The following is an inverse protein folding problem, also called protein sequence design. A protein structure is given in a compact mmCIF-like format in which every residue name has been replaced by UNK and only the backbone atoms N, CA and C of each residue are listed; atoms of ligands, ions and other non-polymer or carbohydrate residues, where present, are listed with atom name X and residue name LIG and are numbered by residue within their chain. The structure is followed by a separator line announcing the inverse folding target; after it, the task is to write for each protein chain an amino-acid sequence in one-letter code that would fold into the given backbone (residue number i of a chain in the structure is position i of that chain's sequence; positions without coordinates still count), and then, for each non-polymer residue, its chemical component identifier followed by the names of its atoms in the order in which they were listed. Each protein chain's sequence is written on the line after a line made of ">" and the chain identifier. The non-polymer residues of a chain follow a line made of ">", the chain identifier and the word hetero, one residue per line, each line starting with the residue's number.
data_IF_035113735213
#
_entry.id   IF_035113735213
#
_cell.length_a   1.000
_cell.length_b   1.000
_cell.length_c   1.000
_cell.angle_alpha   90.00
_cell.angle_beta   90.00
_cell.angle_gamma   90.00
#
_symmetry.space_group_name_H-M   'P 1'
#
loop_
_entity.id
_entity.type
_entity.pdbx_description
1 polymer ?
#
# COMPACT_ATOMS: atom_id res chain seq x y z
N UNK A 1 -83.51 -43.92 11.99
CA UNK A 1 -85.16 -44.34 12.03
C UNK A 1 -85.95 -43.13 12.25
N UNK A 2 -87.28 -42.61 11.71
CA UNK A 2 -88.51 -42.25 11.74
C UNK A 2 -89.26 -42.68 12.81
N UNK A 3 -89.81 -42.21 13.84
CA UNK A 3 -90.77 -42.18 14.84
C UNK A 3 -91.62 -41.74 14.51
N UNK A 4 -93.16 -41.89 14.49
CA UNK A 4 -94.47 -41.30 14.79
C UNK A 4 -94.50 -39.92 16.03
N UNK A 5 -95.19 -39.46 15.96
CA UNK A 5 -95.73 -38.32 17.12
C UNK A 5 -95.92 -39.24 18.63
N UNK A 6 -96.81 -40.60 18.68
CA UNK A 6 -96.29 -41.86 19.76
C UNK A 6 -95.10 -42.20 20.25
N UNK A 7 -94.17 -41.88 19.36
CA UNK A 7 -92.59 -42.39 19.45
C UNK A 7 -92.85 -44.32 19.01
N UNK A 8 -93.61 -44.20 18.04
CA UNK A 8 -93.43 -45.43 17.56
C UNK A 8 -92.49 -45.88 16.12
N UNK A 9 -91.60 -46.66 15.72
CA UNK A 9 -90.86 -46.65 14.57
C UNK A 9 -91.93 -46.63 13.43
N UNK A 10 -91.73 -45.68 12.63
CA UNK A 10 -92.99 -45.98 11.50
C UNK A 10 -91.83 -46.23 10.70
N UNK A 11 -90.28 -46.04 10.30
CA UNK A 11 -89.61 -46.56 9.35
C UNK A 11 -88.57 -46.86 10.02
N UNK A 12 -87.60 -47.63 9.57
CA UNK A 12 -86.12 -47.84 10.00
C UNK A 12 -86.10 -49.10 11.55
N UNK A 13 -84.73 -49.22 11.80
CA UNK A 13 -84.63 -49.50 13.28
C UNK A 13 -85.62 -49.94 14.66
N UNK A 14 -85.90 -50.98 15.05
CA UNK A 14 -86.70 -50.90 16.08
C UNK A 14 -86.18 -51.01 17.43
N UNK A 15 -84.60 -51.45 17.52
CA UNK A 15 -84.34 -51.48 18.65
C UNK A 15 -82.85 -50.03 18.70
N UNK A 16 -83.77 -49.00 19.10
CA UNK A 16 -82.72 -47.90 19.14
C UNK A 16 -81.37 -47.52 20.54
N UNK A 17 -80.07 -47.80 20.04
CA UNK A 17 -79.23 -47.41 20.63
C UNK A 17 -79.23 -46.08 21.93
N UNK A 18 -78.94 -45.95 23.02
CA UNK A 18 -79.01 -45.02 23.72
C UNK A 18 -77.97 -43.82 23.07
N UNK A 19 -77.12 -44.01 22.75
CA UNK A 19 -76.65 -42.72 21.64
C UNK A 19 -77.38 -42.17 20.44
N UNK A 20 -77.95 -41.63 20.59
CA UNK A 20 -78.93 -41.08 18.81
C UNK A 20 -79.15 -39.70 19.63
N UNK A 21 -78.76 -38.90 17.84
CA UNK A 21 -79.45 -37.41 17.60
C UNK A 21 -81.02 -37.72 17.22
N UNK A 22 -81.82 -37.21 18.21
CA UNK A 22 -83.19 -36.90 18.14
C UNK A 22 -83.03 -35.76 17.37
N UNK A 23 -84.28 -35.60 16.06
CA UNK A 23 -84.42 -34.02 15.67
C UNK A 23 -86.02 -34.17 15.20
N UNK A 24 -86.78 -33.55 15.93
CA UNK A 24 -88.09 -33.64 16.33
C UNK A 24 -88.43 -32.70 14.51
N UNK A 25 -89.58 -33.37 14.02
CA UNK A 25 -90.21 -32.91 12.62
C UNK A 25 -91.73 -32.40 12.95
N UNK A 26 -91.59 -30.99 12.76
CA UNK A 26 -92.59 -29.90 12.85
C UNK A 26 -93.15 -29.77 11.49
N UNK A 27 -94.40 -29.59 11.50
CA UNK A 27 -95.62 -29.26 10.62
C UNK A 27 -96.65 -28.34 10.64
N UNK A 28 -96.96 -26.62 10.07
CA UNK A 28 -97.38 -26.33 10.81
C UNK A 28 -97.64 -26.03 12.56
N UNK A 29 -96.83 -25.98 12.98
CA UNK A 29 -96.53 -26.09 14.74
C UNK A 29 -97.21 -27.36 15.56
N UNK A 30 -97.13 -28.18 14.98
CA UNK A 30 -97.35 -29.55 15.60
C UNK A 30 -96.29 -30.59 15.25
N UNK A 31 -96.24 -31.41 16.28
CA UNK A 31 -95.10 -32.36 16.48
C UNK A 31 -95.38 -33.28 15.03
N UNK A 32 -95.22 -33.82 14.09
CA UNK A 32 -96.02 -34.82 13.33
C UNK A 32 -94.90 -36.16 13.72
N UNK A 33 -93.66 -36.05 14.15
CA UNK A 33 -93.01 -37.23 13.96
C UNK A 33 -90.87 -36.81 14.45
N UNK A 34 -90.17 -37.81 15.35
CA UNK A 34 -89.01 -37.80 15.10
C UNK A 34 -88.13 -38.19 14.14
N UNK A 35 -86.95 -37.75 13.65
CA UNK A 35 -86.28 -38.33 12.96
C UNK A 35 -84.98 -38.78 14.27
N UNK A 36 -84.59 -39.72 13.81
CA UNK A 36 -83.53 -40.48 14.82
C UNK A 36 -82.48 -40.70 13.95
N UNK A 37 -81.34 -40.08 14.90
CA UNK A 37 -79.87 -40.21 13.74
C UNK A 37 -79.08 -40.94 14.33
N UNK A 38 -79.01 -42.27 13.73
CA UNK A 38 -77.74 -43.18 14.80
C UNK A 38 -76.21 -42.75 14.05
N UNK A 39 -75.21 -41.95 14.77
CA UNK A 39 -74.06 -41.97 14.72
C UNK A 39 -73.11 -43.58 14.64
N UNK A 40 -72.69 -43.13 13.41
CA UNK A 40 -71.42 -44.64 12.89
C UNK A 40 -70.68 -43.70 13.66
N UNK A 41 -70.18 -43.77 14.95
CA UNK A 41 -68.73 -43.57 15.61
C UNK A 41 -67.69 -44.20 15.08
N UNK A 42 -67.38 -45.75 14.64
CA UNK A 42 -66.58 -46.43 13.96
C UNK A 42 -66.07 -45.43 12.70
N UNK A 43 -67.06 -45.24 11.84
CA UNK A 43 -66.79 -44.10 10.57
C UNK A 43 -66.34 -42.97 11.05
N UNK A 44 -66.77 -42.26 11.96
CA UNK A 44 -65.90 -41.18 12.10
C UNK A 44 -64.23 -41.32 12.76
N UNK A 45 -63.79 -42.31 13.84
CA UNK A 45 -63.37 -42.91 14.34
C UNK A 45 -62.28 -43.22 13.63
N UNK A 46 -62.57 -44.21 12.45
CA UNK A 46 -61.37 -44.59 11.39
C UNK A 46 -61.09 -43.03 10.50
N UNK A 47 -61.90 -42.09 10.08
CA UNK A 47 -61.40 -41.42 9.09
C UNK A 47 -60.52 -40.30 10.09
N UNK A 48 -60.94 -40.10 11.48
CA UNK A 48 -60.16 -39.27 12.14
C UNK A 48 -58.62 -40.34 12.38
N UNK A 49 -58.43 -41.34 13.01
CA UNK A 49 -57.59 -41.66 12.34
C UNK A 49 -56.38 -42.16 11.71
N UNK A 50 -56.80 -42.44 10.49
CA UNK A 50 -56.40 -42.27 8.89
C UNK A 50 -55.85 -40.67 8.59
N UNK A 51 -56.57 -39.58 9.35
CA UNK A 51 -56.39 -38.40 8.51
C UNK A 51 -55.27 -38.12 9.69
N UNK A 52 -54.98 -38.24 11.18
CA UNK A 52 -54.28 -38.38 11.87
C UNK A 52 -52.37 -38.83 11.59
N UNK A 53 -52.36 -40.14 11.21
CA UNK A 53 -51.29 -40.95 10.34
C UNK A 53 -51.08 -39.92 8.86
N UNK A 54 -51.76 -39.46 8.35
CA UNK A 54 -51.36 -38.81 7.24
C UNK A 54 -50.77 -37.60 7.25
N UNK A 55 -51.47 -36.78 8.38
CA UNK A 55 -50.83 -35.47 9.01
C UNK A 55 -49.51 -35.60 9.68
N UNK A 56 -49.33 -36.82 10.28
CA UNK A 56 -48.50 -36.86 11.45
C UNK A 56 -47.29 -37.17 10.10
N UNK A 57 -47.53 -38.60 9.21
CA UNK A 57 -46.23 -38.88 8.02
C UNK A 57 -45.92 -37.59 6.79
N UNK A 58 -46.90 -36.35 6.81
CA UNK A 58 -47.11 -35.40 5.97
C UNK A 58 -46.01 -34.34 6.81
N UNK A 59 -46.02 -34.27 8.34
CA UNK A 59 -45.01 -33.43 9.04
C UNK A 59 -43.55 -34.16 9.39
N UNK A 60 -43.45 -35.37 9.30
CA UNK A 60 -41.95 -35.97 9.11
C UNK A 60 -41.50 -35.54 8.17
N UNK A 61 -41.71 -35.94 6.50
CA UNK A 61 -41.86 -35.22 5.75
C UNK A 61 -41.19 -34.32 5.49
N UNK A 62 -41.96 -33.14 6.04
CA UNK A 62 -41.51 -31.73 5.49
C UNK A 62 -40.44 -31.29 6.77
N UNK A 63 -41.12 -31.80 7.87
CA UNK A 63 -39.57 -31.58 8.22
C UNK A 63 -38.09 -31.95 7.96
N UNK A 64 -38.02 -33.32 7.51
CA UNK A 64 -36.96 -33.60 6.86
C UNK A 64 -36.27 -32.84 5.62
N UNK A 65 -37.70 -32.49 4.62
CA UNK A 65 -36.87 -31.54 3.70
C UNK A 65 -36.66 -30.40 4.63
N UNK A 66 -37.07 -29.59 5.07
CA UNK A 66 -36.60 -28.25 5.46
C UNK A 66 -35.55 -28.56 6.31
N UNK A 67 -34.94 -29.80 6.76
CA UNK A 67 -33.62 -29.88 7.28
C UNK A 67 -32.60 -30.08 6.51
N UNK A 68 -32.72 -30.96 4.91
CA UNK A 68 -32.00 -31.59 3.78
C UNK A 68 -31.63 -30.11 3.65
N UNK A 69 -32.78 -29.23 3.18
CA UNK A 69 -32.81 -27.66 2.49
C UNK A 69 -31.85 -27.27 3.60
N UNK A 70 -32.01 -27.00 4.77
CA UNK A 70 -31.17 -25.61 5.91
C UNK A 70 -29.70 -26.34 5.72
N UNK A 71 -29.39 -27.44 5.24
CA UNK A 71 -27.87 -28.89 5.38
C UNK A 71 -27.46 -28.01 4.15
N UNK A 72 -28.05 -27.81 3.25
CA UNK A 72 -27.32 -27.60 1.85
C UNK A 72 -27.61 -25.88 1.78
N UNK A 73 -28.18 -25.16 2.42
CA UNK A 73 -27.97 -23.97 2.70
C UNK A 73 -26.70 -23.47 3.27
N UNK A 74 -26.73 -23.87 4.54
CA UNK A 74 -25.67 -23.79 5.55
C UNK A 74 -24.57 -24.17 4.52
N UNK A 75 -24.03 -25.40 3.46
CA UNK A 75 -22.95 -25.62 3.09
C UNK A 75 -22.19 -24.91 2.19
N UNK A 76 -23.36 -24.67 2.06
CA UNK A 76 -22.98 -23.56 0.48
C UNK A 76 -22.58 -21.74 1.43
N UNK A 77 -23.02 -21.81 2.39
CA UNK A 77 -22.48 -20.13 2.97
C UNK A 77 -21.52 -20.65 3.42
N UNK A 78 -21.04 -21.78 4.08
CA UNK A 78 -19.74 -22.32 4.53
C UNK A 78 -18.40 -22.26 3.69
N UNK A 79 -19.06 -22.48 2.49
CA UNK A 79 -17.75 -22.95 1.76
C UNK A 79 -17.89 -21.34 0.81
N UNK A 80 -18.60 -20.24 0.32
CA UNK A 80 -18.86 -19.37 -0.05
C UNK A 80 -18.71 -17.90 0.45
N UNK A 81 -18.45 -18.11 2.38
CA UNK A 81 -18.55 -16.68 2.70
C UNK A 81 -17.54 -17.30 3.94
N UNK A 82 -17.93 -18.31 5.26
CA UNK A 82 -17.50 -18.82 6.00
C UNK A 82 -16.09 -19.29 5.98
N UNK A 83 -15.61 -20.07 5.18
CA UNK A 83 -14.16 -20.01 4.67
C UNK A 83 -13.25 -19.49 4.04
N UNK A 84 -13.60 -18.82 3.25
CA UNK A 84 -13.09 -17.56 2.42
C UNK A 84 -12.85 -16.54 3.97
N UNK A 85 -13.54 -16.13 4.36
CA UNK A 85 -13.08 -14.90 5.97
C UNK A 85 -12.53 -15.39 6.33
N UNK A 86 -12.11 -16.45 6.85
CA UNK A 86 -11.56 -17.40 7.97
C UNK A 86 -10.07 -17.05 7.28
N UNK A 87 -10.17 -17.81 5.83
CA UNK A 87 -8.58 -17.71 5.28
C UNK A 87 -8.29 -15.96 5.33
N UNK A 88 -8.68 -15.02 4.98
CA UNK A 88 -8.47 -13.64 4.62
C UNK A 88 -8.21 -13.31 6.66
N UNK A 89 -9.11 -13.87 7.86
CA UNK A 89 -8.41 -13.56 8.97
C UNK A 89 -7.15 -14.11 9.55
N UNK A 90 -7.32 -15.52 8.84
CA UNK A 90 -5.69 -16.24 9.33
C UNK A 90 -4.61 -15.37 8.52
N UNK A 91 -4.85 -14.91 7.03
CA UNK A 91 -3.61 -14.63 6.82
C UNK A 91 -3.44 -12.93 6.96
N UNK A 92 -4.42 -11.91 7.86
CA UNK A 92 -4.16 -11.03 8.18
C UNK A 92 -3.14 -11.11 9.22
N UNK A 93 -3.64 -12.21 10.08
CA UNK A 93 -3.22 -12.23 11.18
C UNK A 93 -1.15 -12.28 11.36
N UNK A 94 -1.36 -13.36 9.74
CA UNK A 94 0.37 -14.01 9.82
C UNK A 94 0.97 -12.27 9.16
N UNK A 95 0.35 -11.68 8.21
CA UNK A 95 0.50 -10.48 8.29
C UNK A 95 1.09 -9.53 9.17
N UNK A 96 0.63 -9.54 9.77
CA UNK A 96 0.88 -8.59 11.48
C UNK A 96 1.98 -9.47 12.45
N UNK A 97 2.68 -10.49 12.22
CA UNK A 97 3.22 -11.39 12.35
C UNK A 97 4.77 -10.71 11.80
N UNK A 98 4.60 -10.16 10.73
CA UNK A 98 5.43 -10.08 9.50
C UNK A 98 5.84 -10.90 8.49
N UNK A 99 4.91 -11.90 8.77
CA UNK A 99 5.14 -12.68 7.47
C UNK A 99 4.35 -12.15 5.98
N UNK A 100 5.10 -11.12 5.70
CA UNK A 100 4.62 -10.10 4.07
C UNK A 100 4.57 -11.49 3.16
N UNK A 101 4.91 -12.11 2.75
CA UNK A 101 4.78 -13.04 1.64
C UNK A 101 3.48 -14.16 2.07
N UNK A 102 2.68 -14.15 2.47
CA UNK A 102 0.98 -14.56 2.75
C UNK A 102 0.84 -14.17 1.58
N UNK A 103 -0.09 -15.09 0.96
CA UNK A 103 -1.03 -14.37 -0.11
C UNK A 103 -2.38 -15.15 0.12
N UNK A 104 -3.25 -14.58 -0.71
CA UNK A 104 -4.69 -15.19 -0.20
C UNK A 104 -5.35 -15.83 -1.24
N UNK A 105 -5.45 -16.66 -2.01
CA UNK A 105 -6.06 -17.68 -2.78
C UNK A 105 -7.32 -17.78 -2.90
N UNK A 106 -8.14 -16.62 -3.21
CA UNK A 106 -9.79 -16.85 -3.12
C UNK A 106 -10.51 -16.41 -4.64
N UNK A 107 -10.71 -17.51 -5.43
CA UNK A 107 -11.15 -17.07 -6.85
C UNK A 107 -12.57 -16.40 -6.82
N UNK A 108 -13.05 -16.32 -5.97
CA UNK A 108 -14.40 -15.43 -5.77
C UNK A 108 -14.51 -14.27 -7.04
N UNK A 109 -15.50 -13.85 -7.73
CA UNK A 109 -15.68 -12.66 -8.37
C UNK A 109 -16.36 -11.67 -7.61
N UNK A 110 -17.14 -11.51 -6.47
CA UNK A 110 -17.31 -11.20 -5.64
C UNK A 110 -16.79 -10.19 -4.51
N UNK A 111 -17.54 -9.66 -3.44
CA UNK A 111 -16.53 -8.35 -2.70
C UNK A 111 -15.55 -9.15 -1.63
N UNK A 112 -15.86 -10.66 -1.85
CA UNK A 112 -14.68 -11.04 -0.61
C UNK A 112 -13.69 -11.53 -1.89
N UNK A 113 -13.80 -11.96 -3.20
CA UNK A 113 -12.65 -11.68 -3.84
C UNK A 113 -11.90 -10.24 -4.09
N UNK A 114 -12.64 -9.23 -4.43
CA UNK A 114 -12.37 -7.98 -4.50
C UNK A 114 -11.22 -7.75 -3.36
N UNK A 115 -12.02 -8.88 -2.33
CA UNK A 115 -11.05 -7.98 -0.91
C UNK A 115 -9.93 -8.73 -0.66
N UNK A 116 -9.82 -10.41 -1.07
CA UNK A 116 -8.58 -10.94 -1.39
C UNK A 116 -7.87 -10.21 -2.11
N UNK A 117 -7.90 -9.69 -3.46
CA UNK A 117 -7.06 -8.81 -4.25
C UNK A 117 -6.42 -7.59 -3.52
N UNK A 118 -6.97 -7.04 -2.94
CA UNK A 118 -7.00 -5.94 -1.78
C UNK A 118 -5.48 -5.88 -0.74
N UNK A 119 -5.80 -7.65 -0.38
CA UNK A 119 -5.18 -7.82 0.87
C UNK A 119 -4.07 -8.17 0.00
N UNK A 120 -3.86 -8.89 -0.77
CA UNK A 120 -2.33 -9.54 -1.83
C UNK A 120 -1.57 -8.03 -2.09
N UNK A 121 -2.39 -7.19 -2.88
CA UNK A 121 -1.67 -6.17 -3.63
C UNK A 121 -0.86 -5.46 -1.67
N UNK A 122 -2.01 -5.06 -0.50
CA UNK A 122 -1.38 -4.52 0.27
C UNK A 122 -0.56 -5.29 0.74
N UNK A 123 -0.33 -6.98 1.29
CA UNK A 123 0.82 -7.84 1.46
C UNK A 123 1.82 -7.58 0.48
N UNK A 124 1.91 -7.69 -0.50
CA UNK A 124 2.82 -7.30 -1.48
C UNK A 124 3.57 -5.76 -1.68
N UNK A 125 3.29 -4.80 -1.51
CA UNK A 125 3.71 -3.52 -0.68
C UNK A 125 4.06 -3.40 0.48
N UNK A 126 4.19 -3.98 1.38
CA UNK A 126 4.30 -4.46 2.77
C UNK A 126 5.70 -5.35 2.75
N UNK A 127 5.57 -6.66 1.73
CA UNK A 127 7.23 -7.43 1.30
C UNK A 127 7.88 -6.54 0.89
N UNK A 128 7.90 -5.55 0.06
CA UNK A 128 8.59 -4.95 -0.58
C UNK A 128 9.88 -3.60 0.27
N UNK A 129 8.11 -2.93 0.80
CA UNK A 129 8.74 -2.02 2.12
C UNK A 129 9.76 -2.59 3.05
N UNK A 130 9.73 -3.89 3.31
CA UNK A 130 10.48 -4.67 4.25
C UNK A 130 11.35 -4.96 3.91
N UNK A 131 11.65 -5.47 2.70
CA UNK A 131 12.97 -5.51 1.66
C UNK A 131 13.80 -4.82 1.48
N UNK A 132 13.31 -3.64 1.14
CA UNK A 132 13.90 -1.89 0.90
C UNK A 132 14.50 -1.64 2.10
N UNK A 133 13.59 -1.79 3.19
CA UNK A 133 13.79 -1.56 4.97
C UNK A 133 15.45 -1.95 5.17
N UNK A 134 15.47 -3.37 5.01
CA UNK A 134 16.30 -4.34 5.50
C UNK A 134 17.64 -4.10 4.64
N UNK A 135 17.78 -3.93 3.10
CA UNK A 135 18.59 -3.20 2.52
C UNK A 135 19.14 -2.34 2.91
N UNK A 136 18.50 -1.29 3.01
CA UNK A 136 18.80 0.13 3.41
C UNK A 136 19.75 0.14 5.15
N UNK A 137 19.33 -1.18 5.98
CA UNK A 137 20.10 -1.04 6.94
C UNK A 137 21.36 -1.61 6.75
N UNK A 138 21.71 -2.29 5.32
CA UNK A 138 22.75 -3.09 5.54
C UNK A 138 23.62 -2.10 4.73
N UNK A 139 22.73 -1.62 3.25
CA UNK A 139 24.04 -0.45 2.91
C UNK A 139 24.21 0.73 3.87
N UNK A 140 23.38 1.43 4.73
CA UNK A 140 24.35 1.85 5.88
C UNK A 140 25.37 1.20 6.54
N UNK A 141 25.40 0.24 6.92
CA UNK A 141 26.01 -0.61 7.56
C UNK A 141 27.76 -0.44 7.00
N UNK A 142 27.57 -0.55 5.65
CA UNK A 142 28.55 -0.73 4.78
C UNK A 142 29.53 0.38 4.43
N UNK A 143 28.56 1.74 4.47
CA UNK A 143 28.90 2.89 3.95
C UNK A 143 29.37 3.70 5.19
N UNK A 144 28.94 3.54 6.24
CA UNK A 144 29.66 3.47 7.98
C UNK A 144 30.92 2.77 7.93
N UNK A 145 30.85 1.52 7.68
CA UNK A 145 32.31 0.69 8.61
C UNK A 145 33.26 1.05 7.43
N UNK A 146 33.03 1.31 6.18
CA UNK A 146 34.45 1.39 5.50
C UNK A 146 35.39 2.97 5.66
N UNK A 147 34.81 4.49 6.59
CA UNK A 147 35.60 5.51 6.75
C UNK A 147 35.82 4.95 8.24
N UNK A 148 35.16 4.30 8.75
CA UNK A 148 35.80 3.99 10.49
C UNK A 148 36.72 3.30 10.30
N UNK A 149 36.88 1.88 9.01
CA UNK A 149 37.73 1.15 9.20
C UNK A 149 39.19 2.21 8.60
N UNK A 150 38.94 3.12 7.73
CA UNK A 150 40.28 3.94 7.44
C UNK A 150 40.56 4.84 8.74
N UNK A 151 40.09 5.22 9.46
CA UNK A 151 40.31 6.18 10.41
C UNK A 151 40.80 5.46 11.46
N UNK A 152 40.84 3.94 11.77
CA UNK A 152 40.82 2.67 12.38
C UNK A 152 42.56 2.46 11.75
N UNK A 153 42.65 2.29 10.87
CA UNK A 153 43.97 2.05 9.73
C UNK A 153 44.84 3.20 9.96
N UNK A 154 44.59 4.67 10.08
CA UNK A 154 45.22 5.12 9.96
C UNK A 154 45.96 6.03 11.31
N UNK A 155 44.95 5.30 12.57
CA UNK A 155 45.06 5.83 13.84
C UNK A 155 46.52 4.85 14.37
N UNK A 156 45.72 3.22 13.58
CA UNK A 156 47.27 2.08 14.20
C UNK A 156 48.38 2.33 13.72
N UNK A 157 48.69 2.78 11.86
CA UNK A 157 49.68 3.67 11.59
C UNK A 157 50.34 4.14 12.60
N UNK A 158 49.96 5.21 13.07
CA UNK A 158 50.43 6.61 13.68
C UNK A 158 50.98 5.94 14.94
N UNK A 159 49.94 4.94 15.59
CA UNK A 159 50.62 3.94 17.08
C UNK A 159 51.75 3.09 16.49
N UNK A 160 52.23 2.38 15.50
CA UNK A 160 52.60 1.75 15.05
C UNK A 160 54.39 2.32 14.62
N UNK A 161 54.25 3.60 14.72
CA UNK A 161 55.20 4.42 14.18
C UNK A 161 55.29 4.49 12.66
N UNK A 162 54.69 3.71 12.04
CA UNK A 162 54.36 3.57 10.28
C UNK A 162 54.28 4.55 9.79
N UNK A 163 53.18 5.37 10.57
CA UNK A 163 53.05 7.09 9.73
C UNK A 163 52.87 7.80 10.54
N UNK A 164 53.99 8.86 10.19
CA UNK A 164 54.11 10.19 11.07
C UNK A 164 53.05 11.10 11.48
N UNK A 165 52.97 11.57 12.55
CA UNK A 165 52.20 12.14 13.09
C UNK A 165 52.49 13.65 12.47
N UNK A 166 51.99 14.44 11.39
CA UNK A 166 52.25 15.09 11.35
C UNK A 166 50.70 16.17 10.63
N UNK A 167 50.65 17.46 9.94
CA UNK A 167 49.72 18.18 9.63
C UNK A 167 48.87 17.80 8.54
N UNK A 168 49.82 16.39 7.45
CA UNK A 168 48.99 16.20 6.20
C UNK A 168 48.07 15.04 6.66
N UNK A 169 48.40 14.17 7.61
CA UNK A 169 47.65 13.05 8.35
C UNK A 169 46.35 13.53 9.24
N UNK A 170 46.89 14.53 10.10
CA UNK A 170 46.29 15.44 11.01
C UNK A 170 44.49 15.51 10.09
N UNK A 171 45.35 16.61 8.69
CA UNK A 171 44.39 16.46 7.73
C UNK A 171 43.29 16.03 6.79
N UNK A 172 44.00 14.87 6.85
CA UNK A 172 43.45 13.34 6.51
C UNK A 172 42.46 12.82 7.12
N UNK A 173 43.05 12.55 8.28
CA UNK A 173 41.83 12.11 9.65
C UNK A 173 40.95 13.21 10.02
N UNK A 174 41.04 14.01 10.02
CA UNK A 174 39.92 15.71 9.81
C UNK A 174 38.69 15.59 8.66
N UNK A 175 39.39 15.09 7.64
CA UNK A 175 39.00 15.08 6.28
C UNK A 175 37.63 13.68 6.43
N UNK A 176 38.13 12.90 6.68
CA UNK A 176 37.49 11.47 7.17
C UNK A 176 35.88 11.36 8.41
N UNK A 177 36.61 12.28 9.33
CA UNK A 177 35.86 12.78 10.26
C UNK A 177 33.91 13.68 9.80
N UNK A 178 35.11 14.63 9.05
CA UNK A 178 33.74 15.37 8.20
C UNK A 178 33.06 14.67 7.02
N UNK A 179 33.35 13.68 6.61
CA UNK A 179 33.02 12.90 5.53
C UNK A 179 31.68 12.17 6.44
N UNK A 180 31.97 11.47 7.34
CA UNK A 180 31.39 10.98 8.57
C UNK A 180 30.25 11.59 8.89
N UNK A 181 30.13 13.00 9.52
CA UNK A 181 29.48 13.41 10.10
C UNK A 181 28.12 14.17 8.81
N UNK A 182 28.75 14.17 7.44
CA UNK A 182 27.98 14.48 6.32
C UNK A 182 27.44 13.37 6.39
N UNK A 183 27.79 12.17 5.86
CA UNK A 183 26.98 10.54 6.01
C UNK A 183 25.77 10.57 7.06
N UNK A 184 26.31 11.04 8.11
CA UNK A 184 24.96 10.78 9.40
C UNK A 184 24.39 12.04 9.29
N UNK A 185 24.49 13.23 8.91
CA UNK A 185 23.16 14.29 8.45
C UNK A 185 22.39 14.01 7.44
N UNK A 186 23.03 13.07 6.01
CA UNK A 186 22.47 12.73 5.46
C UNK A 186 21.32 11.31 5.43
N UNK A 187 21.41 10.62 6.39
CA UNK A 187 20.90 9.52 6.63
C UNK A 187 20.06 9.74 7.52
N UNK A 188 20.29 10.66 8.64
CA UNK A 188 18.96 11.81 9.26
C UNK A 188 18.24 12.63 8.36
N UNK A 189 18.54 13.17 7.53
CA UNK A 189 17.23 13.83 6.67
C UNK A 189 16.48 12.67 5.08
N UNK A 190 17.21 11.55 5.34
CA UNK A 190 16.46 10.46 4.74
C UNK A 190 15.34 10.01 5.47
N UNK A 191 15.47 9.64 6.80
CA UNK A 191 14.80 9.08 7.63
C UNK A 191 13.87 10.16 7.92
N UNK A 192 14.17 11.43 8.25
CA UNK A 192 12.56 12.18 8.61
C UNK A 192 11.94 12.08 7.27
N UNK A 193 12.57 12.45 5.71
CA UNK A 193 11.71 12.78 4.56
C UNK A 193 10.77 11.18 4.34
N UNK A 194 11.23 10.10 4.44
CA UNK A 194 10.52 8.53 5.15
C UNK A 194 9.11 8.31 5.90
N UNK A 195 9.72 8.79 7.28
CA UNK A 195 7.99 9.80 7.69
C UNK A 195 7.53 10.24 8.22
N UNK A 196 7.65 11.47 6.37
CA UNK A 196 7.17 12.60 6.28
C UNK A 196 7.50 13.50 7.60
N UNK A 197 8.22 13.51 8.23
CA UNK A 197 8.12 14.28 9.64
C UNK A 197 9.18 15.71 9.04
N UNK A 198 9.61 15.79 7.50
CA UNK A 198 10.68 16.63 7.73
C UNK A 198 9.97 18.20 7.30
N UNK A 199 10.07 19.03 8.50
CA UNK A 199 9.18 20.50 8.60
C UNK A 199 9.76 21.29 7.03
N UNK A 200 9.06 22.27 6.10
CA UNK A 200 9.48 22.48 5.41
C UNK A 200 9.00 23.48 5.84
N UNK A 201 9.77 25.36 5.41
CA UNK A 201 9.49 26.68 5.27
C UNK A 201 8.85 26.92 4.01
N UNK A 202 7.69 26.23 3.83
CA UNK A 202 6.89 26.74 2.51
C UNK A 202 7.29 28.49 2.50
N UNK A 203 7.63 29.47 1.37
CA UNK A 203 7.40 30.78 1.77
C UNK A 203 7.45 31.35 0.04
N UNK A 204 7.05 32.54 -0.56
CA UNK A 204 7.26 32.99 -1.65
C UNK A 204 8.66 33.57 -1.80
N UNK A 205 9.38 32.97 -3.04
CA UNK A 205 10.27 32.97 -3.33
C UNK A 205 11.23 33.07 -4.56
N UNK A 206 12.07 34.31 -4.77
CA UNK A 206 12.61 34.08 -6.30
C UNK A 206 13.77 32.78 -6.37
N UNK A 207 13.51 31.89 -7.24
CA UNK A 207 14.52 30.58 -7.25
C UNK A 207 15.75 31.01 -8.27
N UNK A 208 15.55 31.93 -9.02
CA UNK A 208 17.06 32.69 -9.32
C UNK A 208 18.34 33.16 -8.45
N UNK A 209 17.69 33.86 -7.45
CA UNK A 209 18.58 34.06 -6.26
C UNK A 209 19.26 33.02 -5.38
N UNK A 210 18.12 31.79 -5.24
CA UNK A 210 18.14 30.67 -4.41
C UNK A 210 19.61 29.81 -5.40
N UNK A 211 19.50 29.86 -7.02
CA UNK A 211 20.51 29.55 -7.72
C UNK A 211 21.64 30.29 -7.70
N UNK A 212 21.36 31.67 -7.51
CA UNK A 212 22.59 32.62 -8.03
C UNK A 212 23.52 32.43 -6.52
N UNK A 213 22.65 32.38 -5.72
CA UNK A 213 23.63 32.13 -4.30
C UNK A 213 24.39 31.18 -4.01
N UNK A 214 23.65 29.65 -4.46
CA UNK A 214 24.63 28.66 -4.23
C UNK A 214 25.83 28.43 -5.74
N UNK A 215 25.52 28.95 -7.01
CA UNK A 215 25.97 28.85 -7.85
C UNK A 215 27.69 29.52 -7.04
N UNK A 216 27.38 30.81 -6.97
CA UNK A 216 28.43 32.06 -6.49
C UNK A 216 29.83 30.97 -5.36
N UNK A 217 29.23 30.26 -4.72
CA UNK A 217 29.66 29.52 -3.71
C UNK A 217 30.59 28.75 -4.27
N UNK A 218 30.37 28.03 -5.35
CA UNK A 218 30.79 26.93 -6.67
C UNK A 218 31.45 27.21 -7.43
N UNK A 219 31.76 28.68 -7.84
CA UNK A 219 32.72 29.11 -9.20
C UNK A 219 34.30 28.61 -9.21
N UNK A 220 34.67 29.05 -7.97
CA UNK A 220 35.95 28.78 -7.37
C UNK A 220 36.57 27.22 -7.73
N UNK A 221 35.58 26.92 -7.44
CA UNK A 221 35.99 25.06 -7.84
C UNK A 221 35.87 24.56 -8.24
N UNK A 222 34.85 24.86 -9.39
CA UNK A 222 34.24 24.68 -10.51
C UNK A 222 35.66 24.96 -11.40
N UNK A 223 35.91 26.45 -11.36
CA UNK A 223 37.19 26.83 -11.89
C UNK A 223 38.79 26.36 -11.86
N UNK A 224 39.00 25.63 -10.61
CA UNK A 224 40.18 25.20 -10.00
C UNK A 224 40.00 23.63 -10.51
N UNK A 225 38.49 22.51 -10.84
CA UNK A 225 38.79 21.37 -11.54
C UNK A 225 39.21 21.45 -12.58
N UNK A 226 39.00 22.63 -13.23
CA UNK A 226 38.92 22.69 -14.91
C UNK A 226 37.41 22.45 -16.04
N UNK A 227 36.79 22.26 -14.98
CA UNK A 227 35.02 22.52 -15.42
C UNK A 227 34.49 23.57 -15.82
N UNK A 228 34.14 23.74 -16.51
CA UNK A 228 33.44 25.56 -17.35
C UNK A 228 31.92 25.39 -16.87
N UNK A 229 31.44 26.59 -16.02
CA UNK A 229 30.23 26.50 -15.54
C UNK A 229 29.46 27.68 -16.31
N UNK A 230 28.46 27.22 -16.95
CA UNK A 230 27.95 28.12 -17.97
C UNK A 230 26.15 28.35 -17.73
N UNK A 231 26.03 29.38 -17.42
CA UNK A 231 24.80 29.08 -17.43
C UNK A 231 23.71 30.36 -17.97
N UNK A 232 22.31 29.79 -17.44
CA UNK A 232 21.34 30.48 -18.58
C UNK A 232 20.23 30.57 -18.33
N UNK A 233 19.85 31.44 -17.14
CA UNK A 233 18.64 31.54 -15.97
C UNK A 233 18.52 32.95 -16.43
N UNK A 234 16.87 32.56 -16.34
CA UNK A 234 15.62 33.70 -16.40
C UNK A 234 15.54 34.61 -15.65
N UNK A 235 15.16 35.83 -15.65
CA UNK A 235 15.34 37.24 -14.64
C UNK A 235 15.01 37.11 -13.39
N UNK A 236 13.41 36.44 -13.52
CA UNK A 236 12.74 36.06 -12.12
C UNK A 236 11.84 35.34 -12.46
N UNK A 237 12.11 34.28 -11.34
CA UNK A 237 11.01 33.30 -11.38
C UNK A 237 10.60 32.94 -9.72
N UNK A 238 9.00 33.48 -9.65
CA UNK A 238 8.51 33.06 -8.59
C UNK A 238 8.04 32.17 -8.12
N UNK A 239 8.08 31.04 -6.82
CA UNK A 239 7.72 29.99 -6.32
C UNK A 239 7.38 30.19 -5.32
N UNK A 240 6.28 28.95 -5.07
CA UNK A 240 6.33 28.36 -3.54
C UNK A 240 7.10 27.36 -2.80
N UNK A 241 7.88 27.74 -2.38
CA UNK A 241 9.13 26.72 -1.83
C UNK A 241 9.88 27.51 -0.07
N UNK A 242 10.94 26.31 0.09
CA UNK A 242 11.82 26.02 0.89
C UNK A 242 12.72 26.61 0.70
N UNK A 243 13.42 27.72 0.78
CA UNK A 243 14.96 28.56 0.54
C UNK A 243 16.54 27.78 0.50
N UNK A 244 16.27 26.95 2.05
CA UNK A 244 17.49 25.73 2.48
C UNK A 244 16.97 24.70 1.79
N UNK A 245 15.90 24.35 1.71
CA UNK A 245 16.04 22.77 0.96
C UNK A 245 16.51 23.04 -0.70
N UNK A 246 15.60 23.95 -1.49
CA UNK A 246 16.40 24.32 -2.69
C UNK A 246 17.54 24.42 -2.82
N UNK A 247 18.61 25.17 -1.51
CA UNK A 247 19.46 25.38 -2.07
C UNK A 247 20.47 24.23 -1.58
N UNK A 248 20.20 23.35 -0.85
CA UNK A 248 20.41 21.71 -0.72
C UNK A 248 19.83 20.86 -2.04
N UNK A 249 19.14 21.27 -2.68
CA UNK A 249 18.51 20.41 -3.76
C UNK A 249 19.82 20.82 -5.38
N UNK A 250 20.16 21.93 -5.29
CA UNK A 250 21.16 22.35 -6.42
C UNK A 250 22.68 22.51 -5.76
N UNK A 251 22.91 22.40 -4.67
CA UNK A 251 24.37 22.20 -3.95
C UNK A 251 24.64 20.46 -4.16
N UNK A 252 23.86 20.00 -3.75
CA UNK A 252 23.85 18.45 -4.24
C UNK A 252 24.56 18.19 -5.81
N UNK A 253 23.36 18.61 -6.43
CA UNK A 253 23.49 18.63 -8.37
C UNK A 253 24.83 19.30 -8.63
N UNK A 254 24.96 20.38 -7.91
CA UNK A 254 26.74 20.83 -8.11
C UNK A 254 27.80 19.82 -7.94
N UNK A 255 27.49 19.29 -6.73
CA UNK A 255 28.37 18.49 -6.01
C UNK A 255 28.31 17.58 -6.90
N UNK A 256 27.64 16.57 -7.02
CA UNK A 256 27.65 15.52 -7.94
C UNK A 256 28.35 15.85 -9.84
N UNK A 257 27.70 16.66 -10.35
CA UNK A 257 28.88 17.55 -11.37
C UNK A 257 29.92 17.37 -11.01
N UNK A 258 30.41 18.55 -10.27
CA UNK A 258 31.58 18.23 -9.99
C UNK A 258 32.52 17.01 -9.77
N UNK A 259 32.26 16.09 -9.29
CA UNK A 259 32.66 14.95 -8.67
C UNK A 259 32.83 14.15 -9.99
N UNK A 260 31.83 13.90 -10.74
CA UNK A 260 31.85 13.26 -12.01
C UNK A 260 32.22 13.62 -13.32
N UNK A 261 32.30 14.83 -13.56
CA UNK A 261 32.31 15.51 -14.94
C UNK A 261 33.81 15.39 -14.74
N UNK A 262 34.55 14.79 -16.22
CA UNK A 262 35.87 14.41 -16.35
C UNK A 262 36.68 16.18 -16.82
N UNK A 263 37.82 16.33 -16.35
CA UNK A 263 38.17 17.39 -16.43
C UNK A 263 39.18 17.99 -18.27
N UNK A 264 39.35 18.51 -18.99
CA UNK A 264 38.26 19.48 -19.09
C UNK A 264 37.13 19.04 -19.19
N UNK A 265 36.10 19.79 -18.58
CA UNK A 265 34.35 19.44 -18.76
C UNK A 265 33.78 20.91 -18.72
N UNK A 266 32.31 20.62 -18.98
CA UNK A 266 31.54 21.87 -19.22
C UNK A 266 30.20 21.03 -18.21
N UNK A 267 29.59 22.31 -17.29
CA UNK A 267 28.45 22.43 -16.79
C UNK A 267 27.83 23.35 -17.50
N UNK A 268 26.36 23.23 -17.86
CA UNK A 268 25.30 23.94 -18.34
C UNK A 268 24.71 24.23 -17.33
N UNK A 269 23.58 25.10 -16.85
CA UNK A 269 22.53 25.32 -16.05
C UNK A 269 21.69 26.28 -16.89
N UNK A 270 20.62 25.82 -16.89
CA UNK A 270 19.37 26.60 -17.79
C UNK A 270 18.05 26.28 -17.18
N UNK A 271 17.39 27.75 -17.12
CA UNK A 271 15.75 27.54 -16.37
C UNK A 271 15.10 28.08 -17.47
N UNK A 272 13.74 27.14 -17.33
CA UNK A 272 12.40 27.75 -18.20
C UNK A 272 11.69 27.92 -17.68
N UNK A 273 10.74 29.33 -17.56
CA UNK A 273 9.50 29.35 -16.86
C UNK A 273 8.67 29.18 -17.40
N UNK A 274 7.83 28.01 -17.40
CA UNK A 274 6.24 27.58 -17.85
C UNK A 274 5.24 28.28 -17.35
N UNK A 275 4.35 28.01 -17.61
CA UNK A 275 2.88 28.77 -17.39
C UNK A 275 2.59 28.60 -15.46
N UNK A 276 2.60 26.94 -15.58
CA UNK A 276 2.23 26.30 -14.16
C UNK A 276 3.70 25.50 -13.36
N UNK A 277 4.79 25.94 -13.97
CA UNK A 277 6.12 25.15 -13.50
C UNK A 277 7.16 25.83 -13.90
N UNK A 278 8.40 25.58 -13.41
CA UNK A 278 9.66 26.36 -13.47
C UNK A 278 10.20 24.68 -13.99
N UNK A 279 11.19 24.84 -14.82
CA UNK A 279 11.94 23.77 -15.05
C UNK A 279 13.59 24.13 -14.81
N UNK A 280 14.59 23.57 -14.37
CA UNK A 280 16.17 23.77 -14.48
C UNK A 280 16.50 22.36 -14.38
N UNK A 281 17.73 22.97 -15.50
CA UNK A 281 18.16 21.88 -16.41
C UNK A 281 20.10 22.41 -15.58
N UNK A 282 20.13 20.98 -15.81
CA UNK A 282 21.82 20.70 -15.23
C UNK A 282 22.37 19.61 -16.11
N UNK A 283 22.99 19.94 -17.05
CA UNK A 283 23.50 19.41 -17.76
C UNK A 283 25.13 19.59 -17.69
N UNK A 284 25.82 18.06 -17.85
CA UNK A 284 27.26 17.84 -18.51
C UNK A 284 27.99 17.56 -19.14
N UNK A 285 29.43 17.86 -19.61
CA UNK A 285 30.14 16.51 -20.35
C UNK A 285 30.48 15.44 -19.35
N UNK A 286 30.85 14.80 -20.72
CA UNK A 286 31.41 13.10 -20.22
C UNK A 286 32.21 12.69 -18.96
N UNK A 287 32.02 12.00 -18.43
CA UNK A 287 31.55 10.77 -19.27
C UNK A 287 29.99 10.82 -18.50
N UNK A 288 29.14 10.11 -19.66
CA UNK A 288 27.76 9.84 -19.07
C UNK A 288 27.68 8.73 -18.31
N UNK A 289 26.40 8.24 -18.32
CA UNK A 289 26.24 6.97 -17.43
C UNK A 289 25.51 6.00 -18.31
N UNK A 290 25.69 4.84 -18.08
CA UNK A 290 24.69 3.88 -18.84
C UNK A 290 23.32 4.22 -18.65
N UNK A 291 22.63 4.10 -19.70
CA UNK A 291 21.20 3.93 -19.84
C UNK A 291 20.49 3.31 -19.35
N UNK A 292 21.15 2.14 -19.34
CA UNK A 292 20.12 1.19 -18.17
C UNK A 292 20.17 1.65 -16.81
N UNK A 293 20.70 2.46 -16.46
CA UNK A 293 21.59 2.50 -14.97
C UNK A 293 20.95 4.11 -14.26
N UNK A 294 20.08 4.63 -15.56
CA UNK A 294 19.89 5.86 -15.91
C UNK A 294 18.41 6.11 -14.77
N UNK A 295 17.19 5.85 -14.45
CA UNK A 295 16.40 5.18 -13.94
C UNK A 295 16.64 4.81 -12.56
N UNK A 296 17.71 4.51 -11.93
CA UNK A 296 18.18 4.14 -10.44
C UNK A 296 18.91 5.00 -9.50
N UNK A 297 19.60 6.48 -10.69
CA UNK A 297 20.39 6.95 -9.86
C UNK A 297 19.87 7.56 -8.46
N UNK A 298 18.29 7.90 -8.83
CA UNK A 298 17.71 8.59 -7.23
C UNK A 298 17.56 7.42 -6.66
N UNK A 299 17.41 6.39 -6.92
CA UNK A 299 17.80 5.41 -5.76
C UNK A 299 18.79 5.81 -5.11
N UNK A 300 18.63 5.34 -3.39
CA UNK A 300 19.29 5.11 -2.40
C UNK A 300 20.32 4.61 -2.52
N UNK A 301 21.73 4.57 -2.22
CA UNK A 301 23.04 4.37 -2.34
C UNK A 301 23.16 3.50 -3.45
N UNK A 302 22.48 3.53 -4.72
CA UNK A 302 22.87 3.83 -5.96
C UNK A 302 24.21 4.15 -6.46
N UNK A 303 24.73 3.76 -7.32
CA UNK A 303 26.40 3.81 -7.57
C UNK A 303 27.16 3.22 -8.68
N UNK A 304 26.83 3.94 -9.88
CA UNK A 304 27.33 3.01 -10.93
C UNK A 304 29.01 2.24 -10.98
N UNK A 305 28.94 1.05 -10.76
CA UNK A 305 30.28 0.14 -10.79
C UNK A 305 31.35 0.18 -11.75
N UNK A 306 31.67 1.67 -12.19
CA UNK A 306 33.02 2.04 -12.81
C UNK A 306 33.93 2.26 -11.58
N UNK A 307 35.31 1.30 -11.95
CA UNK A 307 36.24 1.39 -11.00
C UNK A 307 36.79 3.01 -10.68
N UNK A 308 36.25 4.10 -11.68
CA UNK A 308 36.93 5.44 -10.79
C UNK A 308 35.82 5.68 -9.80
N UNK A 309 34.90 5.51 -9.51
CA UNK A 309 33.85 5.90 -8.65
C UNK A 309 33.89 5.41 -7.33
N UNK A 310 34.88 4.76 -6.85
CA UNK A 310 35.25 4.30 -5.65
C UNK A 310 36.38 5.40 -5.08
N UNK A 311 37.20 5.60 -5.95
CA UNK A 311 37.88 6.92 -5.37
C UNK A 311 37.53 8.47 -5.37
N UNK A 312 36.46 8.61 -6.25
CA UNK A 312 35.99 10.13 -6.62
C UNK A 312 34.91 10.25 -5.20
N UNK A 313 35.03 8.85 -4.49
CA UNK A 313 34.04 8.82 -2.77
C UNK A 313 32.33 9.76 -2.92
N UNK A 314 31.49 9.24 -1.82
CA UNK A 314 30.20 9.66 -1.77
C UNK A 314 28.88 7.99 -1.77
N UNK A 315 28.45 8.63 -0.73
CA UNK A 315 27.59 7.52 -0.63
C UNK A 315 26.47 7.02 -1.52
N UNK A 316 26.12 7.38 -2.45
CA UNK A 316 24.80 7.74 -3.53
C UNK A 316 23.58 8.04 -2.45
N UNK A 317 23.52 8.78 -1.67
CA UNK A 317 22.75 9.75 -1.11
C UNK A 317 22.13 11.27 -1.87
N UNK A 318 22.82 11.78 -2.18
CA UNK A 318 22.99 13.45 -2.80
C UNK A 318 21.52 13.37 -3.59
N UNK A 319 21.42 12.46 -4.55
CA UNK A 319 20.56 12.34 -5.92
C UNK A 319 19.07 12.10 -5.14
N UNK A 320 18.91 10.79 -4.33
CA UNK A 320 18.12 10.84 -3.45
C UNK A 320 17.58 11.95 -2.73
N UNK A 321 17.92 12.68 -2.03
CA UNK A 321 17.94 13.53 -0.93
C UNK A 321 16.76 14.55 -2.08
N UNK A 322 18.02 14.86 -3.44
CA UNK A 322 17.13 16.11 -4.53
C UNK A 322 15.63 15.51 -5.00
N UNK A 323 15.24 13.90 -5.11
CA UNK A 323 14.33 13.13 -5.62
C UNK A 323 13.33 13.69 -3.94
N UNK A 324 13.54 13.37 -2.63
CA UNK A 324 12.86 13.97 -1.58
C UNK A 324 12.12 15.46 -1.67
N UNK A 325 13.08 16.72 -1.89
CA UNK A 325 13.20 17.44 -1.70
C UNK A 325 11.99 18.20 -2.73
N UNK A 326 12.10 18.13 -4.07
CA UNK A 326 11.88 17.63 -5.32
C UNK A 326 10.27 17.32 -4.82
N UNK A 327 10.17 16.22 -4.74
CA UNK A 327 8.61 15.47 -4.83
C UNK A 327 7.85 16.84 -3.53
N UNK A 328 8.56 17.12 -2.45
CA UNK A 328 8.28 17.97 -0.96
C UNK A 328 7.45 19.18 -1.57
N UNK A 329 8.04 19.56 -2.77
CA UNK A 329 7.75 20.58 -3.33
C UNK A 329 6.80 20.48 -4.64
N UNK A 330 6.11 19.00 -4.85
CA UNK A 330 5.12 18.94 -5.42
C UNK A 330 5.80 18.62 -6.75
N UNK A 331 7.12 18.56 -7.18
CA UNK A 331 7.44 18.72 -8.49
C UNK A 331 8.38 17.44 -8.96
N UNK A 332 8.76 16.99 -9.71
CA UNK A 332 9.17 16.23 -10.69
C UNK A 332 10.71 16.10 -10.84
N UNK A 333 11.65 15.15 -10.47
CA UNK A 333 13.26 14.99 -10.99
C UNK A 333 13.23 13.92 -12.30
N UNK A 334 14.02 14.09 -13.29
CA UNK A 334 14.19 13.32 -14.10
C UNK A 334 15.85 13.24 -14.28
N UNK A 335 16.05 11.88 -15.47
CA UNK A 335 17.52 12.10 -15.98
C UNK A 335 17.37 11.32 -17.09
N UNK A 336 18.63 11.84 -18.05
CA UNK A 336 18.57 11.16 -19.87
C UNK A 336 19.85 11.93 -20.01
N UNK A 337 20.38 10.97 -20.94
CA UNK A 337 21.76 11.65 -21.48
C UNK A 337 21.79 13.46 -21.78
N UNK A 338 22.96 13.54 -21.28
CA UNK A 338 23.14 15.03 -22.15
C UNK A 338 23.84 14.86 -23.77
N UNK A 339 23.63 15.69 -23.84
CA UNK A 339 24.15 16.52 -25.32
C UNK A 339 25.46 17.23 -25.86
N UNK A 340 25.97 17.36 -24.32
CA UNK A 340 27.50 17.88 -23.94
C UNK A 340 28.14 16.43 -23.52
N UNK A 341 27.34 14.93 -23.87
CA UNK A 341 28.24 13.62 -23.26
C UNK A 341 28.24 13.21 -22.34
N UNK A 342 27.31 13.80 -21.39
CA UNK A 342 27.64 13.22 -20.03
C UNK A 342 25.82 12.88 -19.43
N UNK A 343 25.38 13.76 -18.21
CA UNK A 343 23.75 13.14 -17.93
C UNK A 343 23.41 14.81 -17.41
N UNK A 344 21.80 14.68 -17.91
CA UNK A 344 21.15 15.86 -17.86
C UNK A 344 20.38 15.28 -16.85
N UNK A 345 20.25 16.23 -16.02
CA UNK A 345 19.04 15.98 -14.94
C UNK A 345 18.34 17.37 -14.84
N UNK A 346 16.85 16.59 -15.19
CA UNK A 346 15.73 18.05 -15.20
C UNK A 346 14.99 17.98 -13.69
N UNK A 347 15.01 19.26 -13.67
CA UNK A 347 14.36 19.51 -11.94
C UNK A 347 13.04 20.33 -12.49
N UNK A 348 11.53 19.73 -12.23
CA UNK A 348 10.41 20.48 -12.15
C UNK A 348 10.09 20.92 -10.79
N UNK A 349 9.12 22.35 -11.01
CA UNK A 349 9.16 22.73 -9.52
C UNK A 349 7.81 23.30 -9.97
N UNK A 350 6.66 23.24 -8.90
CA UNK A 350 5.23 23.44 -9.44
C UNK A 350 5.38 25.52 -8.97
N UNK A 351 4.80 25.92 -9.44
CA UNK A 351 4.36 27.46 -9.21
C UNK A 351 3.88 28.07 -7.72
N UNK A 352 2.46 27.25 -8.02
CA UNK A 352 1.45 27.30 -7.06
C UNK A 352 1.76 25.83 -6.29
N UNK A 353 1.29 26.15 -4.43
CA UNK A 353 1.06 24.83 -3.91
C UNK A 353 -0.26 25.00 -3.62
#
# INVERSE_FOLDING_TARGET
>A
TLLDENGEVVLGIKDLPKNTIRVLIEHRDKEVGTLVLLPNPDLSEQIDLQFAEAQQSTLYISALVALLVAAIISLIFTLNFTGPIRKLATATKELIGGEFKTRVDIKNKDEIGKLSRHFNILAKTLDKNSASQKQWIADISHELRTPLAILKSEIEAIQDGIRNFDKETLKSLSNEVTRLNSLVDDLYELALSDIGAMKYQMMDLDLKDVLKETLDGYKERYQQSGIELTTDIEESISIVGDHQRLGQLFTNLLENSLRYTDSPGTLAISTSNEKDHVVVIFSDSAPGIDPKSIDKIFDRFYREELSRSREKGGAGIGLSICAAIVEAHSGSISARASNLGGLLIEVKLNKNQ
#
